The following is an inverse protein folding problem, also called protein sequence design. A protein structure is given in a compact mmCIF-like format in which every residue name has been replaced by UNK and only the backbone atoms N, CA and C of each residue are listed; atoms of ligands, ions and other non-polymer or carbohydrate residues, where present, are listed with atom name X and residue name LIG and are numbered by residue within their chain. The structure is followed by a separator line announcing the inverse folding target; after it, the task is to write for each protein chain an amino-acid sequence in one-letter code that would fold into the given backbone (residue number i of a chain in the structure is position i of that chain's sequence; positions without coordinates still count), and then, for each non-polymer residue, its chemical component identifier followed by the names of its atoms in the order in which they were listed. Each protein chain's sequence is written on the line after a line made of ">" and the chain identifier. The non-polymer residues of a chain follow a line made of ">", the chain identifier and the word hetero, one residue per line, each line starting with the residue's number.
data_IF_783861111350
#
_entry.id   IF_783861111350
#
_cell.length_a   1.000
_cell.length_b   1.000
_cell.length_c   1.000
_cell.angle_alpha   90.00
_cell.angle_beta   90.00
_cell.angle_gamma   90.00
#
_symmetry.space_group_name_H-M   'P 1'
#
loop_
_entity.id
_entity.type
_entity.pdbx_description
1 polymer ?
#
# COMPACT_ATOMS: atom_id res chain seq x y z
N UNK A 1 17.28 -44.67 -52.56
CA UNK A 1 15.55 -44.22 -51.98
C UNK A 1 15.87 -44.03 -50.96
N UNK A 2 15.88 -42.57 -50.84
CA UNK A 2 15.33 -41.46 -50.14
C UNK A 2 14.07 -41.62 -49.70
N UNK A 3 13.81 -40.42 -48.53
CA UNK A 3 12.80 -39.93 -48.23
C UNK A 3 12.41 -40.14 -46.98
N UNK A 4 12.96 -39.05 -46.16
CA UNK A 4 11.98 -38.51 -45.02
C UNK A 4 11.53 -38.91 -43.76
N UNK A 5 12.51 -38.31 -42.46
CA UNK A 5 12.16 -37.78 -41.59
C UNK A 5 12.11 -36.75 -41.26
N UNK A 6 11.65 -35.70 -41.82
CA UNK A 6 10.89 -33.98 -41.76
C UNK A 6 11.09 -34.14 -39.65
N UNK A 7 11.85 -33.91 -39.12
CA UNK A 7 11.92 -33.71 -37.88
C UNK A 7 12.19 -32.20 -37.32
N UNK A 8 10.66 -31.59 -37.93
CA UNK A 8 10.56 -30.18 -37.66
C UNK A 8 10.01 -29.86 -36.64
N UNK A 9 10.61 -30.04 -35.51
CA UNK A 9 10.11 -29.38 -34.54
C UNK A 9 11.16 -28.08 -33.66
N UNK A 10 11.17 -27.37 -34.25
CA UNK A 10 11.79 -26.12 -34.16
C UNK A 10 11.19 -25.50 -32.67
N UNK A 11 11.76 -25.80 -31.71
CA UNK A 11 11.45 -25.69 -30.28
C UNK A 11 11.53 -24.00 -30.42
N UNK A 12 10.27 -23.28 -30.17
CA UNK A 12 10.20 -21.73 -30.00
C UNK A 12 10.25 -21.97 -28.82
N UNK A 13 11.68 -21.71 -28.45
CA UNK A 13 11.67 -21.32 -27.21
C UNK A 13 11.18 -19.96 -26.52
N UNK A 14 9.87 -20.43 -25.55
CA UNK A 14 9.34 -18.83 -25.34
C UNK A 14 9.54 -18.39 -24.15
N UNK A 15 10.07 -17.41 -24.14
CA UNK A 15 10.55 -16.32 -24.01
C UNK A 15 9.45 -15.49 -23.00
N UNK A 16 8.74 -16.39 -22.35
CA UNK A 16 7.66 -15.74 -20.93
C UNK A 16 8.50 -14.56 -20.04
N UNK A 17 7.84 -13.62 -20.69
CA UNK A 17 7.87 -12.08 -20.35
C UNK A 17 7.69 -12.25 -18.70
N UNK A 18 8.83 -12.21 -17.71
CA UNK A 18 8.67 -12.21 -16.42
C UNK A 18 8.08 -10.43 -16.00
N UNK A 19 6.82 -10.43 -15.52
CA UNK A 19 6.51 -9.00 -14.74
C UNK A 19 7.57 -8.54 -13.88
N UNK A 20 7.50 -7.56 -13.58
CA UNK A 20 7.72 -6.96 -12.14
C UNK A 20 6.93 -7.08 -11.07
N UNK A 21 7.42 -7.72 -9.79
CA UNK A 21 6.89 -7.84 -8.71
C UNK A 21 6.46 -6.81 -8.09
N UNK A 22 5.27 -7.39 -7.87
CA UNK A 22 4.16 -5.78 -6.93
C UNK A 22 4.89 -5.47 -5.62
N UNK A 23 5.06 -4.31 -5.29
CA UNK A 23 5.98 -3.92 -4.30
C UNK A 23 4.17 -3.79 -2.67
N UNK A 24 4.79 -3.51 -1.65
CA UNK A 24 4.03 -4.10 -0.55
C UNK A 24 3.18 -3.00 -0.71
N UNK A 25 2.11 -3.09 -0.27
CA UNK A 25 0.84 -1.92 0.20
C UNK A 25 0.13 -2.13 1.19
N UNK A 26 -0.58 -1.11 1.83
CA UNK A 26 -1.61 -1.43 2.51
C UNK A 26 -3.33 -1.40 1.76
N UNK A 27 -3.49 -2.70 2.24
CA UNK A 27 -5.16 -2.89 1.61
C UNK A 27 -6.07 -1.37 1.99
N UNK A 28 -6.96 -0.84 0.39
CA UNK A 28 -7.40 0.47 0.66
C UNK A 28 -6.79 1.57 0.64
N UNK A 29 -5.46 1.56 0.94
CA UNK A 29 -4.57 3.04 0.77
C UNK A 29 -4.31 3.18 -0.63
N UNK A 30 -4.25 4.79 -0.67
CA UNK A 30 -4.06 5.36 -1.77
C UNK A 30 -2.34 5.67 -1.77
N UNK A 31 -2.10 6.15 -3.31
CA UNK A 31 -0.67 6.27 -3.25
C UNK A 31 -0.35 7.59 -2.28
N UNK A 32 0.98 7.03 -2.27
CA UNK A 32 1.83 7.84 -1.08
C UNK A 32 1.91 9.17 -1.69
N UNK A 33 2.41 9.39 -2.65
CA UNK A 33 2.66 10.73 -3.69
C UNK A 33 1.48 11.86 -3.07
N UNK A 34 0.59 11.24 -3.12
CA UNK A 34 -1.01 12.61 -2.88
C UNK A 34 -1.02 13.14 -1.32
N UNK A 35 -1.56 14.31 -1.78
CA UNK A 35 -1.55 15.28 -0.52
C UNK A 35 -1.47 14.71 0.67
N UNK A 36 -3.06 14.90 -0.15
CA UNK A 36 -4.21 14.39 0.70
C UNK A 36 -4.62 12.64 0.63
N UNK A 37 -4.03 11.95 1.40
CA UNK A 37 -4.22 10.49 0.55
C UNK A 37 -4.83 9.17 2.20
N UNK A 38 -5.82 8.48 1.67
CA UNK A 38 -6.27 7.05 2.51
C UNK A 38 -4.90 6.52 3.10
N UNK A 39 -4.34 6.33 3.76
CA UNK A 39 -3.67 5.12 4.50
C UNK A 39 -4.09 3.92 4.99
N UNK A 40 -5.43 4.18 5.52
CA UNK A 40 -6.54 2.91 5.37
C UNK A 40 -8.09 3.16 5.71
N UNK A 41 -8.83 2.47 4.73
CA UNK A 41 -10.46 2.42 4.80
C UNK A 41 -10.74 1.59 5.15
N UNK A 42 -11.31 0.90 5.96
CA UNK A 42 -12.05 -0.39 6.58
C UNK A 42 -13.51 -0.43 6.98
N UNK A 43 -13.97 -1.36 7.70
CA UNK A 43 -15.24 -1.32 7.82
C UNK A 43 -15.12 -0.44 9.30
N UNK A 44 -13.97 -0.44 10.20
CA UNK A 44 -14.37 0.67 11.46
C UNK A 44 -14.19 2.02 11.06
N UNK A 45 -13.51 2.74 10.22
CA UNK A 45 -12.90 3.98 9.68
C UNK A 45 -12.50 3.88 8.98
N UNK A 46 -11.58 5.50 9.17
CA UNK A 46 -11.05 6.19 7.96
C UNK A 46 -9.32 6.72 8.98
N UNK A 47 -8.75 6.57 7.71
CA UNK A 47 -7.45 6.96 8.13
C UNK A 47 -6.61 7.82 7.27
N UNK A 48 -7.23 9.22 7.28
CA UNK A 48 -6.31 10.33 6.27
C UNK A 48 -4.81 10.99 6.31
N UNK A 49 -3.74 10.67 6.05
CA UNK A 49 -3.01 11.67 5.72
C UNK A 49 -2.96 13.20 4.77
N UNK A 50 -2.45 13.84 5.15
CA UNK A 50 -2.22 15.07 4.47
C UNK A 50 -0.80 15.53 4.53
N UNK A 51 -0.09 16.10 4.27
CA UNK A 51 1.11 16.42 4.03
C UNK A 51 1.06 18.82 3.99
N UNK A 52 -0.43 18.99 3.73
CA UNK A 52 -0.46 20.87 3.56
C UNK A 52 -1.58 20.94 4.26
N UNK A 53 -1.51 21.86 5.34
CA UNK A 53 0.03 22.81 5.10
C UNK A 53 0.75 22.11 6.13
N UNK A 54 0.45 21.15 7.74
CA UNK A 54 1.60 20.32 8.06
C UNK A 54 0.96 19.01 7.87
N UNK A 55 1.89 17.95 8.18
CA UNK A 55 2.48 16.80 7.94
C UNK A 55 1.55 16.14 9.29
N UNK A 56 0.21 15.70 8.96
CA UNK A 56 -0.92 15.70 9.71
C UNK A 56 -1.93 13.94 9.32
N UNK A 57 -2.08 13.45 10.60
CA UNK A 57 -2.69 12.14 10.50
C UNK A 57 -4.22 12.13 11.03
N UNK A 58 -5.22 12.18 10.31
CA UNK A 58 -6.84 12.17 10.78
C UNK A 58 -7.40 10.95 10.63
N UNK A 59 -7.65 10.90 11.69
CA UNK A 59 -8.97 9.06 11.75
C UNK A 59 -10.71 9.72 12.31
N UNK A 60 -11.23 9.20 11.41
CA UNK A 60 -12.52 8.55 11.34
C UNK A 60 -13.32 7.47 12.28
N UNK A 61 -13.81 7.70 12.93
CA UNK A 61 -14.69 6.44 13.04
C UNK A 61 -16.28 6.66 12.25
N UNK A 62 -16.76 5.24 11.75
CA UNK A 62 -17.82 5.54 11.56
C UNK A 62 -19.06 5.28 11.95
N UNK A 63 -18.43 4.50 13.65
CA UNK A 63 -19.51 4.50 14.91
C UNK A 63 -18.70 5.53 15.55
N UNK A 64 -19.04 6.53 15.65
CA UNK A 64 -18.69 7.81 16.73
C UNK A 64 -18.66 6.96 18.54
N UNK A 65 -19.43 6.12 18.31
CA UNK A 65 -19.71 5.49 20.05
C UNK A 65 -18.37 4.34 20.53
N UNK A 66 -17.17 4.10 19.16
CA UNK A 66 -16.13 2.90 19.53
C UNK A 66 -15.10 4.19 19.98
N UNK A 67 -15.05 5.38 19.13
CA UNK A 67 -14.39 6.49 19.54
C UNK A 67 -14.14 7.89 19.06
N UNK A 68 -13.75 8.94 19.50
CA UNK A 68 -13.95 10.53 18.94
C UNK A 68 -12.88 10.42 17.68
N UNK A 69 -13.35 11.09 17.14
CA UNK A 69 -12.01 11.60 15.96
C UNK A 69 -10.73 11.90 16.12
N UNK A 70 -9.72 11.56 16.15
CA UNK A 70 -8.34 11.99 15.99
C UNK A 70 -7.29 12.66 15.50
N UNK A 71 -7.21 13.76 15.47
CA UNK A 71 -5.83 14.43 14.94
C UNK A 71 -4.52 14.59 15.54
N UNK A 72 -3.47 13.93 14.65
CA UNK A 72 -1.95 13.22 15.04
C UNK A 72 -1.34 14.51 14.05
N UNK A 73 -0.63 15.09 15.21
CA UNK A 73 0.96 15.47 13.90
C UNK A 73 2.06 14.44 13.88
N UNK A 74 2.17 14.15 12.39
CA UNK A 74 3.05 13.40 11.81
C UNK A 74 4.53 13.33 12.10
N UNK A 75 5.65 13.65 13.14
CA UNK A 75 6.36 13.78 13.34
C UNK A 75 7.19 12.81 12.90
N UNK A 76 7.17 11.67 12.30
CA UNK A 76 7.71 10.73 11.96
C UNK A 76 7.39 9.78 10.64
N UNK A 77 6.73 10.90 10.12
CA UNK A 77 6.32 10.81 8.94
C UNK A 77 5.73 9.35 8.69
N UNK A 78 4.83 8.50 9.18
CA UNK A 78 4.19 7.30 9.33
C UNK A 78 3.78 7.32 7.69
N UNK A 79 3.66 6.13 6.72
CA UNK A 79 3.31 6.02 5.83
C UNK A 79 2.54 4.94 5.69
N UNK A 80 2.44 3.98 6.99
CA UNK A 80 2.01 2.69 6.75
C UNK A 80 0.63 3.07 8.09
N UNK A 81 -0.98 2.90 8.00
CA UNK A 81 -1.52 2.63 9.20
C UNK A 81 -2.46 1.53 8.86
N UNK A 82 -3.29 0.97 10.07
CA UNK A 82 -4.06 -0.05 10.14
C UNK A 82 -5.06 0.30 11.51
N UNK A 83 -6.32 0.11 11.60
CA UNK A 83 -7.26 0.98 12.50
C UNK A 83 -8.34 -0.71 12.80
N UNK A 84 -8.57 -0.16 14.11
CA UNK A 84 -9.36 -1.89 14.19
C UNK A 84 -10.41 -0.83 15.43
N UNK A 85 -11.03 -1.74 16.25
CA UNK A 85 -12.17 -0.70 17.31
C UNK A 85 -11.13 -0.74 18.40
N UNK A 86 -10.03 -1.54 18.72
CA UNK A 86 -9.49 -1.09 19.84
C UNK A 86 -7.97 -0.32 20.16
N UNK A 87 -7.28 -0.03 18.12
CA UNK A 87 -6.23 0.12 18.67
C UNK A 87 -5.73 0.52 16.93
N UNK A 88 -5.38 2.05 16.88
CA UNK A 88 -4.90 2.86 15.33
C UNK A 88 -3.43 2.24 16.02
N UNK A 89 -2.62 1.39 14.31
CA UNK A 89 -1.37 1.29 14.09
C UNK A 89 -0.94 2.16 13.36
N UNK A 90 -0.01 2.67 13.55
CA UNK A 90 0.93 4.15 12.58
C UNK A 90 2.57 3.29 12.45
N UNK A 91 2.94 2.96 10.92
CA UNK A 91 4.47 2.48 11.03
C UNK A 91 5.03 3.40 9.99
N UNK A 92 6.60 3.83 9.87
CA UNK A 92 7.43 4.81 9.34
C UNK A 92 8.72 3.31 8.84
N UNK A 93 9.22 4.19 7.77
CA UNK A 93 10.70 3.29 7.43
C UNK A 93 11.44 3.80 8.89
N UNK A 94 12.66 2.71 9.33
CA UNK A 94 14.00 3.42 9.93
C UNK A 94 14.44 4.84 9.42
N UNK A 95 15.03 5.39 10.33
CA UNK A 95 15.81 6.76 9.87
C UNK A 95 17.36 6.06 9.68
N UNK A 96 17.66 5.57 8.44
CA UNK A 96 19.32 5.16 8.27
C UNK A 96 20.17 6.61 9.48
N UNK A 97 20.55 5.89 10.68
CA UNK A 97 21.30 7.04 11.82
C UNK A 97 22.52 6.86 10.99
N UNK A 98 23.03 8.11 11.53
CA UNK A 98 24.56 8.68 10.76
C UNK A 98 25.70 7.74 10.81
#
# INVERSE_FOLDING_TARGET
>A
ISDDLDDDDAQSKVSLKISELQPPFQPSATPQHLQHRFMVWNSVGIVRCSNVPEDVIDVEFHDTSVHHALYIKNYMHHHIASLTQHALVLACEAEDGP
#
